data_IF_003618116427
#
_entry.id   IF_003618116427
#
_cell.length_a   1.000
_cell.length_b   1.000
_cell.length_c   1.000
_cell.angle_alpha   90.00
_cell.angle_beta   90.00
_cell.angle_gamma   90.00
#
_symmetry.space_group_name_H-M   'P 1'
#
loop_
_entity.id
_entity.type
_entity.pdbx_description
1 polymer ?
#
# COMPACT_ATOMS: atom_id res chain seq x y z
N UNK A 1 4.34 27.87 32.14
CA UNK A 1 4.88 27.29 33.81
C UNK A 1 3.49 25.73 33.59
N UNK A 2 4.37 24.69 32.74
CA UNK A 2 4.04 23.55 32.50
C UNK A 2 4.37 22.55 33.64
N UNK A 3 2.91 22.68 34.17
CA UNK A 3 2.57 21.40 35.64
C UNK A 3 3.46 20.24 35.05
N UNK A 4 4.71 19.06 35.37
CA UNK A 4 4.75 17.84 35.03
C UNK A 4 3.57 17.30 36.45
N UNK A 5 3.07 16.96 35.70
CA UNK A 5 2.01 16.16 36.41
C UNK A 5 2.33 14.87 36.71
N UNK A 6 3.30 14.79 37.32
CA UNK A 6 3.82 12.85 37.48
C UNK A 6 2.93 11.86 37.43
N UNK A 7 3.09 11.28 36.72
CA UNK A 7 1.95 9.62 36.53
C UNK A 7 1.77 9.07 37.72
N UNK A 8 1.06 8.41 38.13
CA UNK A 8 0.57 7.54 39.24
C UNK A 8 1.55 6.60 38.97
N UNK A 9 2.74 5.97 39.90
CA UNK A 9 3.08 4.76 39.92
C UNK A 9 3.20 3.44 39.27
N UNK A 10 1.52 3.26 39.43
CA UNK A 10 0.70 1.86 38.95
C UNK A 10 0.52 2.14 37.03
N UNK A 11 0.32 3.59 36.25
CA UNK A 11 0.51 4.01 35.26
C UNK A 11 1.75 4.10 34.74
N UNK A 12 2.88 4.14 35.20
CA UNK A 12 3.85 4.14 34.87
C UNK A 12 4.70 2.94 34.33
N UNK A 13 4.36 2.00 35.77
CA UNK A 13 4.67 0.82 35.78
C UNK A 13 3.81 -0.13 34.47
N UNK A 14 2.51 0.35 34.23
CA UNK A 14 1.35 -0.52 33.29
C UNK A 14 1.85 -0.03 31.90
N UNK A 15 2.45 1.38 31.67
CA UNK A 15 3.08 1.47 30.56
C UNK A 15 4.30 1.01 30.17
N UNK A 16 5.15 0.85 31.16
CA UNK A 16 6.61 -0.25 30.83
C UNK A 16 5.94 -1.26 30.44
N UNK A 17 4.96 -2.27 31.50
CA UNK A 17 4.71 -3.56 30.83
C UNK A 17 3.91 -3.64 29.77
N UNK A 18 3.44 -2.34 28.52
CA UNK A 18 2.91 -2.34 27.26
C UNK A 18 3.97 -2.37 26.59
N UNK A 19 4.81 -1.19 26.85
CA UNK A 19 6.72 -1.70 26.06
C UNK A 19 7.14 -2.63 25.84
N UNK A 20 7.51 -3.42 26.85
CA UNK A 20 8.04 -4.72 26.62
C UNK A 20 7.32 -5.89 26.22
N UNK A 21 6.21 -5.85 27.08
CA UNK A 21 5.21 -6.85 26.49
C UNK A 21 4.93 -6.86 24.76
N UNK A 22 4.87 -5.39 24.38
CA UNK A 22 4.42 -6.01 22.89
C UNK A 22 5.78 -4.97 21.96
N UNK A 23 6.52 -4.91 23.00
CA UNK A 23 7.61 -4.56 22.03
C UNK A 23 7.60 -3.07 21.06
N UNK A 24 6.83 -2.26 22.29
CA UNK A 24 6.76 -0.72 21.17
C UNK A 24 7.27 0.31 22.15
N UNK A 25 8.28 0.99 21.70
CA UNK A 25 9.31 2.39 22.63
C UNK A 25 7.72 2.76 23.61
N UNK A 26 8.63 2.75 24.69
CA UNK A 26 7.97 3.46 25.58
C UNK A 26 6.99 5.41 25.32
N UNK A 27 7.98 5.79 24.59
CA UNK A 27 7.09 7.19 24.75
C UNK A 27 5.96 7.16 23.47
N UNK A 28 5.73 6.24 22.57
CA UNK A 28 4.74 6.23 21.95
C UNK A 28 3.50 5.78 22.40
N UNK A 29 3.91 4.53 23.74
CA UNK A 29 2.45 3.97 24.54
C UNK A 29 2.56 5.72 25.86
N UNK A 30 3.30 6.56 25.89
CA UNK A 30 3.27 7.17 26.37
C UNK A 30 2.26 8.22 25.72
N UNK A 31 2.58 8.54 24.60
CA UNK A 31 1.48 9.68 24.11
C UNK A 31 0.47 9.15 23.80
N UNK A 32 0.06 7.80 23.33
CA UNK A 32 -1.18 7.21 23.02
C UNK A 32 -2.08 7.36 24.29
N UNK A 33 -1.42 7.04 25.48
CA UNK A 33 -1.93 7.13 26.99
C UNK A 33 -2.64 8.56 27.10
N UNK A 34 -1.32 9.22 27.11
CA UNK A 34 -1.90 11.03 27.02
C UNK A 34 -2.98 11.38 26.07
N UNK A 35 -2.87 10.51 24.80
CA UNK A 35 -4.07 10.86 23.83
C UNK A 35 -5.94 10.42 24.82
N UNK A 36 -5.70 9.30 25.02
CA UNK A 36 -6.87 8.95 25.87
C UNK A 36 -7.30 9.76 27.09
N UNK A 37 -6.37 10.11 27.79
CA UNK A 37 -6.69 10.31 28.98
C UNK A 37 -7.09 11.96 28.81
N UNK A 38 -6.40 12.89 27.71
CA UNK A 38 -6.60 14.28 27.52
C UNK A 38 -8.17 14.10 26.29
N UNK A 39 -8.42 12.79 26.24
CA UNK A 39 -9.74 12.87 25.20
C UNK A 39 -10.47 13.72 25.66
N UNK A 40 -12.07 14.29 24.89
CA UNK A 40 -12.78 14.83 25.85
C UNK A 40 -13.70 13.86 26.52
N UNK A 41 -13.92 12.84 25.76
CA UNK A 41 -14.62 11.96 26.77
C UNK A 41 -14.76 11.57 28.28
N UNK A 42 -13.05 11.41 28.31
CA UNK A 42 -12.54 10.96 29.40
C UNK A 42 -12.58 12.62 30.70
N UNK A 43 -12.29 13.48 29.84
CA UNK A 43 -12.05 15.16 30.71
C UNK A 43 -13.16 15.25 31.26
N UNK A 44 -14.59 15.30 30.44
CA UNK A 44 -15.79 15.82 30.74
C UNK A 44 -17.01 15.09 30.89
N UNK A 45 -16.99 13.89 30.76
CA UNK A 45 -18.20 13.19 31.23
C UNK A 45 -18.15 12.92 32.57
N UNK A 46 -19.16 13.53 33.18
CA UNK A 46 -19.52 12.79 34.76
C UNK A 46 -20.00 11.69 35.21
N UNK A 47 -19.61 10.67 34.51
CA UNK A 47 -18.81 9.05 35.14
C UNK A 47 -17.73 8.95 35.65
N UNK A 48 -16.85 9.51 35.34
CA UNK A 48 -15.27 9.65 35.97
C UNK A 48 -15.41 10.94 37.56
N UNK A 49 -15.04 9.91 38.53
CA UNK A 49 -15.67 10.34 39.58
C UNK A 49 -14.35 11.31 39.99
N UNK A 50 -12.73 10.61 39.74
CA UNK A 50 -11.75 11.65 39.99
C UNK A 50 -10.74 11.48 39.01
N UNK A 51 -9.74 12.08 39.27
CA UNK A 51 -8.52 11.66 38.01
C UNK A 51 -7.88 10.46 38.19
N UNK A 52 -7.83 10.18 39.55
CA UNK A 52 -7.64 8.30 39.46
C UNK A 52 -8.27 7.46 38.80
N UNK A 53 -9.38 8.02 38.49
CA UNK A 53 -10.85 7.06 37.63
C UNK A 53 -10.23 7.15 36.57
N UNK A 54 -10.01 8.39 36.08
CA UNK A 54 -9.44 8.70 34.42
C UNK A 54 -8.35 8.11 34.01
N UNK A 55 -7.00 8.13 34.95
CA UNK A 55 -5.75 7.53 35.16
C UNK A 55 -6.74 5.67 34.90
N UNK A 56 -6.69 5.10 36.20
CA UNK A 56 -7.56 3.41 35.61
C UNK A 56 -8.11 3.16 34.69
N UNK A 57 -8.77 3.95 34.20
CA UNK A 57 -9.88 3.59 32.67
C UNK A 57 -9.18 3.95 31.43
N UNK A 58 -8.16 4.99 31.32
CA UNK A 58 -6.96 5.03 30.47
C UNK A 58 -6.11 4.08 30.08
N UNK A 59 -4.90 3.89 31.16
CA UNK A 59 -4.69 3.15 31.06
C UNK A 59 -4.96 1.32 30.89
N UNK A 60 -6.71 0.94 31.63
CA UNK A 60 -7.51 -0.21 30.71
C UNK A 60 -7.08 -0.42 29.74
N UNK A 61 -8.08 0.71 29.29
CA UNK A 61 -8.44 1.11 27.39
C UNK A 61 -7.08 0.90 26.55
N UNK A 62 -5.60 1.82 27.09
CA UNK A 62 -4.57 1.34 26.30
C UNK A 62 -4.26 -0.39 26.50
N UNK A 63 -3.95 -0.87 27.51
CA UNK A 63 -4.04 -2.35 27.57
C UNK A 63 -4.95 -3.25 26.72
N UNK A 64 -6.06 -2.68 26.76
CA UNK A 64 -7.23 -3.69 26.34
C UNK A 64 -7.00 -3.67 24.52
N UNK A 65 -6.55 -1.89 23.98
CA UNK A 65 -6.24 -2.12 22.55
C UNK A 65 -5.16 -2.77 21.99
N UNK A 66 -3.87 -3.10 22.70
CA UNK A 66 -3.03 -3.56 22.73
C UNK A 66 -3.29 -5.34 22.99
N UNK A 67 -3.99 -5.73 23.62
CA UNK A 67 -4.08 -7.19 23.73
C UNK A 67 -5.14 -7.65 22.94
N UNK A 68 -6.11 -6.49 22.61
CA UNK A 68 -6.96 -7.23 21.56
C UNK A 68 -6.14 -6.82 19.88
N UNK A 69 -5.12 -6.90 19.87
CA UNK A 69 -3.87 -6.68 18.50
C UNK A 69 -4.46 -8.33 18.29
N UNK A 70 -3.97 -8.63 16.47
CA UNK A 70 -3.66 -9.51 16.37
C UNK A 70 -2.38 -9.74 16.74
N UNK A 71 -1.72 -10.86 16.93
CA UNK A 71 -0.47 -11.49 17.27
C UNK A 71 0.64 -10.53 15.71
N UNK A 72 1.33 -9.91 16.39
CA UNK A 72 2.92 -9.18 14.73
C UNK A 72 4.08 -10.05 15.16
N UNK A 73 4.63 -9.55 13.55
CA UNK A 73 5.83 -10.22 14.02
C UNK A 73 6.73 -9.24 13.21
N UNK A 74 7.75 -9.39 13.48
CA UNK A 74 9.02 -8.37 12.83
C UNK A 74 8.88 -8.66 11.44
N UNK A 75 9.07 -8.34 9.79
CA UNK A 75 9.48 -8.16 9.04
C UNK A 75 10.21 -7.40 8.29
N UNK A 76 11.51 -8.09 7.65
CA UNK A 76 12.06 -6.87 6.59
C UNK A 76 11.64 -7.01 5.22
N UNK A 77 11.20 -5.96 4.55
CA UNK A 77 10.07 -5.78 3.55
C UNK A 77 10.42 -4.74 2.53
N UNK A 78 10.32 -5.18 1.27
CA UNK A 78 10.62 -4.14 0.10
C UNK A 78 9.64 -3.64 -0.62
N UNK A 79 9.10 -2.67 -0.64
CA UNK A 79 7.95 -2.28 -1.08
C UNK A 79 8.43 -1.95 -2.83
N UNK A 80 7.47 -2.55 -3.70
CA UNK A 80 7.93 -2.50 -4.75
C UNK A 80 6.31 -1.49 -6.06
N UNK A 81 4.98 -1.81 -5.03
CA UNK A 81 3.77 -1.12 -5.66
C UNK A 81 2.90 -0.81 -4.70
N UNK A 82 2.15 0.08 -5.46
CA UNK A 82 0.88 0.29 -3.90
C UNK A 82 -0.49 0.36 -4.75
N UNK A 83 -1.61 0.19 -4.30
CA UNK A 83 -2.90 0.32 -4.67
C UNK A 83 -3.31 1.59 -3.49
N UNK A 84 -3.74 2.79 -4.02
CA UNK A 84 -4.17 3.53 -3.13
C UNK A 84 -5.42 3.50 -2.46
N UNK A 85 -5.49 4.19 -1.25
CA UNK A 85 -6.75 4.04 -0.45
C UNK A 85 -7.84 4.15 -1.92
N UNK A 86 -9.16 3.29 -1.65
CA UNK A 86 -10.53 3.38 -1.56
C UNK A 86 -11.54 2.59 -1.31
N UNK A 87 -12.59 2.74 -1.02
CA UNK A 87 -13.97 1.86 -0.07
C UNK A 87 -14.10 0.92 -1.40
N UNK A 88 -14.29 0.25 -0.03
CA UNK A 88 -14.51 -1.13 -0.89
C UNK A 88 -16.10 -1.21 -0.60
N UNK A 89 -16.48 -1.83 -2.27
CA UNK A 89 -18.21 -1.64 -2.13
C UNK A 89 -18.83 -2.30 -1.66
N UNK A 90 -18.10 -3.50 -0.89
CA UNK A 90 -18.91 -4.30 -0.11
C UNK A 90 -19.20 -4.38 1.11
N UNK A 91 -17.69 -3.69 1.82
CA UNK A 91 -17.67 -3.38 3.24
C UNK A 91 -18.06 -2.09 3.55
N UNK A 92 -17.85 -1.19 2.65
CA UNK A 92 -17.76 -0.09 3.01
C UNK A 92 -16.29 0.65 3.97
N UNK A 93 -15.36 -0.23 3.69
CA UNK A 93 -14.24 0.26 4.64
C UNK A 93 -13.42 0.28 3.72
N UNK A 94 -12.49 1.41 4.00
CA UNK A 94 -11.46 2.25 2.67
C UNK A 94 -10.33 1.02 3.37
N UNK A 95 -9.78 0.85 2.19
CA UNK A 95 -8.65 -0.23 2.04
C UNK A 95 -7.76 0.11 0.69
N UNK A 96 -5.94 0.39 1.44
CA UNK A 96 -5.08 0.33 0.48
C UNK A 96 -4.29 -1.10 0.69
N UNK A 97 -3.48 -1.07 -0.50
CA UNK A 97 -2.66 -2.31 -0.93
C UNK A 97 -0.81 -2.05 -1.11
N UNK A 98 -0.13 -2.78 -0.18
CA UNK A 98 1.33 -2.03 -0.35
C UNK A 98 1.91 -3.82 -1.08
N UNK A 99 2.32 -3.37 -2.17
CA UNK A 99 2.70 -4.62 -3.12
C UNK A 99 4.62 -4.65 -2.18
N UNK A 100 4.96 -6.07 -1.83
CA UNK A 100 6.21 -5.98 -0.70
C UNK A 100 6.92 -7.35 -1.13
N UNK A 101 8.13 -7.27 -1.82
CA UNK A 101 8.89 -8.66 -1.22
C UNK A 101 9.20 -8.73 0.29
N UNK A 102 8.64 -9.65 1.05
CA UNK A 102 9.40 -9.88 2.51
C UNK A 102 10.50 -10.92 2.36
N UNK A 103 10.98 -10.61 3.78
CA UNK A 103 11.69 -11.83 3.60
C UNK A 103 10.87 -13.29 4.71
N UNK A 104 11.05 -14.28 4.16
CA UNK A 104 10.39 -15.26 5.10
C UNK A 104 11.89 -16.29 5.23
N UNK A 105 12.70 -16.46 6.32
CA UNK A 105 13.79 -16.80 6.25
C UNK A 105 14.71 -16.13 6.04
N UNK A 106 15.65 -17.43 4.88
CA UNK A 106 16.20 -16.99 3.84
C UNK A 106 16.17 -16.21 2.80
N UNK A 107 14.60 -16.81 2.62
CA UNK A 107 14.05 -16.31 1.00
C UNK A 107 13.38 -14.81 1.75
N UNK A 108 13.58 -14.01 -0.17
CA UNK A 108 12.89 -13.14 -0.29
C UNK A 108 11.10 -13.40 -1.18
N UNK A 109 10.33 -13.12 -0.60
CA UNK A 109 9.26 -13.65 -1.30
C UNK A 109 8.01 -12.32 -1.63
N UNK A 110 7.25 -12.31 -2.66
CA UNK A 110 5.91 -11.59 -3.06
C UNK A 110 4.72 -11.90 -2.10
N UNK A 111 4.30 -10.29 -1.53
CA UNK A 111 3.66 -10.64 -0.50
C UNK A 111 2.55 -9.34 -0.67
N UNK A 112 1.48 -9.31 -0.34
CA UNK A 112 0.97 -8.04 0.05
C UNK A 112 0.53 -7.34 1.05
N UNK A 113 0.59 -6.13 1.44
CA UNK A 113 0.31 -5.75 3.26
C UNK A 113 -1.37 -5.37 2.96
N UNK A 114 -1.86 -5.88 3.32
CA UNK A 114 -3.51 -4.76 3.86
C UNK A 114 -3.28 -4.22 4.23
N UNK A 115 -4.09 -2.69 3.92
CA UNK A 115 -4.06 -1.47 4.77
C UNK A 115 -5.30 -1.57 5.14
N UNK A 116 -6.25 -1.65 6.16
CA UNK A 116 -7.81 -1.53 6.54
C UNK A 116 -8.14 -0.22 7.10
N UNK A 117 -8.90 0.17 7.24
CA UNK A 117 -9.81 1.32 7.74
C UNK A 117 -8.85 2.54 7.43
N UNK A 118 -9.10 3.78 7.93
CA UNK A 118 -9.17 4.88 7.43
C UNK A 118 -7.72 5.75 7.77
N UNK A 119 -6.75 5.12 9.19
CA UNK A 119 -5.97 6.15 9.10
C UNK A 119 -4.98 4.91 8.31
N UNK A 120 -4.44 3.54 8.76
CA UNK A 120 -3.98 2.84 8.07
C UNK A 120 -4.33 2.64 6.92
N UNK A 121 -4.95 3.12 6.12
CA UNK A 121 -5.41 2.94 4.37
C UNK A 121 -4.57 4.11 4.03
N UNK A 122 -4.19 5.24 4.91
CA UNK A 122 -3.26 6.31 4.54
C UNK A 122 -1.90 5.45 4.31
N UNK A 123 -1.63 4.88 4.92
CA UNK A 123 0.28 4.34 4.87
C UNK A 123 0.91 4.14 3.94
N UNK A 124 0.04 3.93 2.60
CA UNK A 124 1.21 3.81 1.14
C UNK A 124 1.85 4.79 1.34
N UNK A 125 1.34 6.38 1.82
CA UNK A 125 2.07 7.48 1.57
C UNK A 125 3.05 7.33 2.00
N UNK A 126 3.31 7.07 3.19
CA UNK A 126 4.47 6.91 4.08
C UNK A 126 5.53 5.99 3.67
N UNK A 127 5.37 5.13 2.39
CA UNK A 127 6.27 3.93 1.24
C UNK A 127 7.08 5.23 0.23
N UNK A 128 8.32 4.76 0.82
CA UNK A 128 9.33 4.57 -0.61
C UNK A 128 9.32 3.51 -1.20
N UNK A 129 9.39 3.23 -2.32
CA UNK A 129 9.37 1.95 -3.38
C UNK A 129 10.89 1.87 -3.34
N UNK A 130 11.39 0.73 -3.60
CA UNK A 130 12.30 -0.02 -3.59
C UNK A 130 13.73 0.27 -2.53
N UNK A 131 12.48 1.11 -0.99
CA UNK A 131 13.86 0.58 -0.28
C UNK A 131 13.17 -0.01 0.83
N UNK A 132 14.26 -0.74 1.45
CA UNK A 132 14.09 -1.93 2.62
C UNK A 132 13.65 -1.58 4.27
N UNK A 133 12.65 -1.56 4.53
CA UNK A 133 11.89 -1.47 6.16
C UNK A 133 12.17 -2.30 7.01
N UNK A 134 12.39 -2.19 7.67
CA UNK A 134 11.82 -3.39 9.37
C UNK A 134 10.45 -2.99 9.45
N UNK A 135 9.18 -3.80 9.76
CA UNK A 135 7.95 -3.50 10.12
C UNK A 135 7.46 -4.86 10.84
N UNK A 136 6.42 -3.97 11.76
CA UNK A 136 5.69 -5.07 12.79
C UNK A 136 4.27 -5.29 11.65
N UNK A 137 4.17 -6.66 11.67
CA UNK A 137 3.43 -7.03 10.58
C UNK A 137 1.92 -8.39 11.19
N UNK A 138 0.94 -7.89 11.39
CA UNK A 138 0.13 -9.57 11.63
C UNK A 138 0.02 -10.00 10.05
N UNK A 139 -0.01 -11.39 10.37
CA UNK A 139 -0.49 -12.37 9.45
C UNK A 139 -1.49 -13.37 9.31
N UNK A 140 -2.37 -13.62 7.85
CA UNK A 140 -3.11 -14.31 8.28
C UNK A 140 -3.28 -15.11 6.69
N UNK A 141 -2.66 -16.48 6.81
CA UNK A 141 -2.31 -17.43 6.10
C UNK A 141 -1.07 -16.59 4.69
N UNK A 142 -1.38 -16.19 3.50
CA UNK A 142 -0.49 -15.69 2.67
C UNK A 142 -0.77 -14.19 2.93
N UNK A 143 -1.40 -13.63 3.61
CA UNK A 143 -1.34 -12.13 3.29
C UNK A 143 -1.04 -11.62 5.02
N UNK A 144 -0.39 -10.43 4.61
CA UNK A 144 0.07 -9.75 5.31
C UNK A 144 -1.19 -8.44 5.75
N UNK A 145 -1.24 -8.36 7.02
CA UNK A 145 -2.13 -7.12 7.74
C UNK A 145 -1.14 -5.61 8.17
N UNK A 146 -1.37 -4.50 8.02
CA UNK A 146 -1.28 -3.44 8.84
C UNK A 146 -1.80 -3.51 10.48
N UNK A 147 -1.37 -2.96 11.17
CA UNK A 147 -2.04 -2.92 12.26
C UNK A 147 -1.07 -1.50 12.73
N UNK A 148 -2.14 -0.79 14.19
CA UNK A 148 -1.62 0.16 14.38
C UNK A 148 0.10 0.29 15.04
N UNK A 149 0.95 -0.52 15.29
CA UNK A 149 1.82 -1.15 15.36
C UNK A 149 3.15 -0.77 13.43
N UNK A 150 2.11 -1.15 12.91
CA UNK A 150 3.23 -0.78 11.66
C UNK A 150 3.72 0.53 11.27
N UNK A 151 4.79 0.54 11.11
CA UNK A 151 5.31 1.96 10.94
C UNK A 151 6.39 1.56 9.43
N UNK A 152 6.63 2.38 8.56
CA UNK A 152 7.39 2.29 7.44
C UNK A 152 8.72 3.74 8.06
N UNK A 153 9.88 3.21 9.06
CA UNK A 153 10.69 4.24 9.45
C UNK A 153 11.75 3.90 8.33
N UNK A 154 12.89 4.68 8.78
CA UNK A 154 14.27 4.25 8.16
C UNK A 154 14.81 4.08 7.00
N UNK A 155 13.78 4.46 6.07
CA UNK A 155 14.13 3.97 4.52
C UNK A 155 15.38 3.48 4.16
N UNK A 156 15.96 2.29 4.00
CA UNK A 156 17.31 2.02 2.64
C UNK A 156 17.44 1.60 1.77
N UNK A 157 17.74 1.93 0.81
CA UNK A 157 17.72 2.21 -0.25
C UNK A 157 17.94 0.93 -0.89
N UNK A 158 17.45 -0.63 -1.93
CA UNK A 158 18.15 -1.57 -2.51
C UNK A 158 19.15 -1.26 -3.32
N UNK A 159 20.59 -1.66 -3.31
CA UNK A 159 21.69 -1.74 -4.15
C UNK A 159 21.21 -2.34 -6.15
N UNK A 160 19.73 -2.53 -6.10
CA UNK A 160 19.56 -2.61 -7.21
C UNK A 160 18.76 -1.72 -8.30
N UNK A 161 18.88 -1.82 -9.84
CA UNK A 161 18.16 -0.94 -10.25
C UNK A 161 16.88 -1.38 -9.91
N UNK A 162 15.52 -1.09 -10.00
CA UNK A 162 14.31 -1.04 -10.05
C UNK A 162 13.91 -2.34 -10.63
N UNK A 163 13.84 -2.02 -12.33
CA UNK A 163 13.41 -3.52 -13.48
C UNK A 163 13.74 -4.24 -13.56
N UNK A 164 15.42 -4.46 -13.08
CA UNK A 164 16.22 -5.44 -12.94
C UNK A 164 15.29 -6.72 -11.21
N UNK A 165 15.04 -5.38 -10.24
CA UNK A 165 13.92 -6.36 -9.27
C UNK A 165 13.35 -6.80 -9.68
N UNK A 166 12.11 -5.87 -10.43
CA UNK A 166 11.05 -6.71 -10.74
C UNK A 166 11.34 -7.37 -11.46
N UNK A 167 12.39 -8.29 -12.54
CA UNK A 167 11.94 -9.25 -13.37
C UNK A 167 12.77 -9.96 -12.52
N UNK A 168 13.95 -10.13 -11.47
CA UNK A 168 14.81 -11.25 -11.01
C UNK A 168 13.87 -11.79 -9.95
N UNK A 169 13.41 -10.41 -8.80
CA UNK A 169 13.30 -11.12 -7.29
C UNK A 169 11.62 -11.11 -7.63
N UNK A 170 10.56 -10.00 -8.10
CA UNK A 170 9.25 -10.02 -8.48
C UNK A 170 9.10 -11.46 -9.36
N UNK A 171 9.63 -11.60 -10.51
CA UNK A 171 9.19 -12.69 -11.51
C UNK A 171 8.54 -11.74 -12.42
N UNK A 172 8.23 -10.63 -12.62
CA UNK A 172 7.37 -9.78 -13.15
C UNK A 172 8.01 -10.43 -15.06
N UNK A 173 6.84 -10.44 -16.20
CA UNK A 173 7.23 -11.00 -17.35
C UNK A 173 7.18 -9.20 -18.19
N UNK A 174 8.43 -9.10 -18.91
CA UNK A 174 8.06 -7.82 -19.87
C UNK A 174 7.30 -8.30 -21.20
N UNK A 175 6.16 -7.77 -21.27
CA UNK A 175 6.22 -8.13 -22.73
C UNK A 175 5.78 -6.64 -23.43
N UNK A 176 5.56 -6.41 -24.87
CA UNK A 176 4.72 -5.64 -25.75
C UNK A 176 3.56 -5.48 -25.61
N UNK A 177 2.87 -4.36 -26.12
CA UNK A 177 1.42 -3.79 -25.72
C UNK A 177 0.67 -4.83 -26.94
N UNK A 178 1.67 -5.25 -28.41
CA UNK A 178 0.99 -6.37 -29.12
C UNK A 178 0.85 -7.47 -28.37
N UNK A 179 1.25 -7.77 -27.52
CA UNK A 179 1.52 -9.23 -26.93
C UNK A 179 0.52 -8.97 -25.79
N UNK A 180 0.00 -8.28 -25.39
CA UNK A 180 -1.18 -7.71 -24.32
C UNK A 180 -2.66 -9.21 -24.44
N UNK A 181 -3.44 -9.16 -26.00
CA UNK A 181 -4.23 -9.79 -25.88
C UNK A 181 -4.32 -11.60 -25.87
N UNK A 182 -2.83 -11.83 -25.69
CA UNK A 182 -1.85 -13.38 -25.29
C UNK A 182 -1.61 -13.28 -24.03
N UNK A 183 -0.82 -12.65 -23.32
CA UNK A 183 -0.74 -12.86 -22.25
C UNK A 183 -1.26 -11.78 -20.97
N UNK A 184 -2.60 -12.54 -21.19
CA UNK A 184 -3.24 -11.48 -19.79
C UNK A 184 -3.13 -11.89 -18.39
N UNK A 185 -2.93 -11.17 -17.73
CA UNK A 185 -2.74 -11.84 -15.69
C UNK A 185 -3.67 -13.09 -16.04
N UNK A 186 -3.17 -13.80 -14.84
CA UNK A 186 -3.96 -15.64 -15.08
C UNK A 186 -4.78 -15.26 -14.01
N UNK A 187 -6.22 -16.31 -13.97
CA UNK A 187 -7.18 -16.22 -13.48
C UNK A 187 -7.18 -17.34 -13.06
N UNK A 188 -7.77 -17.46 -11.21
CA UNK A 188 -8.21 -19.06 -11.11
C UNK A 188 -9.59 -19.30 -11.60
N UNK A 189 -10.40 -20.43 -11.34
CA UNK A 189 -11.24 -21.00 -11.82
C UNK A 189 -12.79 -20.43 -11.22
N UNK A 190 -12.27 -19.35 -10.14
CA UNK A 190 -13.48 -18.20 -9.91
C UNK A 190 -13.16 -16.70 -10.37
N UNK A 191 -12.25 -16.83 -10.98
CA UNK A 191 -12.46 -15.25 -11.91
C UNK A 191 -11.64 -14.53 -10.80
N UNK A 192 -10.65 -15.05 -10.12
CA UNK A 192 -9.93 -14.36 -9.13
C UNK A 192 -8.31 -13.94 -9.60
N UNK A 193 -7.84 -12.78 -9.76
CA UNK A 193 -6.51 -12.74 -10.60
C UNK A 193 -5.89 -13.07 -9.92
N UNK A 194 -4.26 -13.74 -10.40
CA UNK A 194 -3.25 -14.44 -9.52
C UNK A 194 -2.54 -12.91 -9.52
N UNK A 195 -2.90 -12.99 -7.90
CA UNK A 195 -1.89 -11.36 -7.40
C UNK A 195 -0.73 -10.85 -7.87
N UNK A 196 0.25 -12.36 -8.10
CA UNK A 196 1.52 -11.62 -8.13
C UNK A 196 2.01 -11.93 -9.61
N UNK A 197 1.14 -12.56 -10.54
CA UNK A 197 1.39 -12.46 -12.00
C UNK A 197 1.56 -11.12 -12.75
N UNK A 198 2.58 -10.23 -12.49
CA UNK A 198 2.80 -9.31 -13.27
C UNK A 198 3.30 -9.12 -14.45
N UNK A 199 2.87 -7.99 -15.13
CA UNK A 199 3.31 -7.92 -17.05
C UNK A 199 4.16 -6.38 -16.26
N UNK A 200 5.56 -6.29 -17.12
CA UNK A 200 5.42 -4.85 -17.33
C UNK A 200 5.75 -4.50 -19.00
N UNK A 201 5.02 -3.52 -19.06
CA UNK A 201 4.79 -2.97 -20.24
C UNK A 201 5.39 -2.01 -20.33
N UNK A 202 6.92 -1.40 -21.19
CA UNK A 202 7.14 0.14 -21.62
C UNK A 202 6.58 0.59 -22.75
N UNK A 203 6.39 1.80 -22.63
CA UNK A 203 5.76 3.14 -23.63
C UNK A 203 6.21 4.07 -23.03
N UNK A 204 5.71 4.92 -24.11
CA UNK A 204 5.62 6.05 -24.70
C UNK A 204 4.34 6.70 -24.45
N UNK A 205 4.01 7.84 -23.38
CA UNK A 205 2.98 8.27 -22.88
C UNK A 205 2.57 9.22 -23.77
N UNK A 206 0.99 9.01 -24.67
CA UNK A 206 0.92 10.16 -25.82
C UNK A 206 -0.37 11.42 -24.96
N UNK A 207 -1.17 10.37 -23.78
CA UNK A 207 -1.83 11.64 -23.45
C UNK A 207 -2.05 10.85 -21.84
N UNK A 208 -2.62 11.76 -21.11
CA UNK A 208 -3.02 11.62 -19.60
C UNK A 208 -4.58 12.13 -18.84
N UNK A 209 -5.14 11.29 -18.33
CA UNK A 209 -6.23 12.33 -18.01
C UNK A 209 -5.99 11.36 -16.55
N UNK A 210 -6.89 12.30 -14.93
CA UNK A 210 -7.35 12.40 -14.04
C UNK A 210 -8.23 13.17 -13.60
N UNK A 211 -8.97 12.61 -12.18
CA UNK A 211 -9.96 13.56 -11.48
C UNK A 211 -10.15 12.95 -10.45
N UNK A 212 -11.00 13.12 -9.71
CA UNK A 212 -11.62 12.67 -8.37
C UNK A 212 -13.40 11.87 -8.70
N UNK A 213 -13.65 10.62 -7.63
CA UNK A 213 -14.57 9.73 -7.75
C UNK A 213 -15.53 11.00 -7.03
N UNK A 214 -17.22 10.22 -6.85
CA UNK A 214 -17.81 10.27 -6.15
C UNK A 214 -17.52 10.44 -4.41
N UNK A 215 -17.26 9.45 -3.54
CA UNK A 215 -16.24 8.88 -2.82
C UNK A 215 -15.06 9.82 -2.49
N UNK A 216 -14.63 11.09 -3.26
CA UNK A 216 -13.35 11.38 -3.25
C UNK A 216 -12.01 11.25 -3.16
N UNK A 217 -12.27 9.77 -4.05
CA UNK A 217 -11.04 9.28 -4.12
C UNK A 217 -10.42 9.52 -5.55
N UNK A 218 -9.01 9.95 -5.66
CA UNK A 218 -8.34 10.32 -7.15
C UNK A 218 -8.42 9.39 -7.98
N UNK A 219 -8.07 9.82 -9.57
CA UNK A 219 -8.05 8.21 -10.46
C UNK A 219 -7.39 8.99 -11.46
N UNK A 220 -6.14 8.56 -11.84
CA UNK A 220 -5.57 8.65 -12.95
C UNK A 220 -5.14 7.67 -14.23
N UNK A 221 -5.24 8.14 -15.18
CA UNK A 221 -4.86 6.92 -16.22
C UNK A 221 -3.61 7.77 -17.11
N UNK A 222 -3.16 6.84 -18.11
CA UNK A 222 -1.84 6.89 -19.08
C UNK A 222 -2.55 6.49 -20.44
N UNK A 223 -2.54 6.95 -21.79
CA UNK A 223 -2.80 5.97 -22.60
C UNK A 223 -1.00 6.38 -23.36
N UNK A 224 -0.60 4.81 -23.87
CA UNK A 224 0.62 4.68 -24.17
C UNK A 224 0.63 4.10 -25.74
N UNK A 225 1.83 4.28 -26.35
CA UNK A 225 1.98 3.49 -27.68
C UNK A 225 3.67 3.17 -27.26
N UNK A 226 4.03 1.59 -27.99
CA UNK A 226 5.56 1.46 -28.41
C UNK A 226 5.64 0.70 -29.67
N UNK A 227 6.90 0.46 -29.97
CA UNK A 227 7.21 0.26 -31.53
C UNK A 227 6.72 -0.74 -32.67
N UNK A 228 5.62 -1.45 -31.02
CA UNK A 228 5.25 -2.56 -31.84
C UNK A 228 3.67 -3.03 -32.04
N UNK A 229 2.79 -1.51 -31.92
CA UNK A 229 1.96 -1.61 -32.26
C UNK A 229 1.85 -0.86 -33.94
N UNK A 230 0.38 -1.09 -34.43
CA UNK A 230 0.54 -0.51 -36.03
C UNK A 230 -0.96 -0.38 -35.96
N UNK A 231 -1.43 -0.19 -37.06
CA UNK A 231 -3.38 -0.33 -37.34
C UNK A 231 -3.89 -0.94 -36.21
N UNK A 232 -4.98 -0.61 -35.87
CA UNK A 232 -6.02 -1.62 -34.83
C UNK A 232 -6.19 -3.05 -35.57
N UNK A 233 -6.26 -4.06 -34.84
CA UNK A 233 -6.71 -5.30 -35.44
C UNK A 233 -7.20 -6.25 -34.39
N UNK A 234 -8.16 -7.35 -35.26
CA UNK A 234 -8.74 -8.03 -34.12
C UNK A 234 -8.06 -9.34 -33.93
N UNK A 235 -7.36 -10.12 -33.11
CA UNK A 235 -7.16 -11.48 -33.20
C UNK A 235 -8.64 -12.78 -33.66
N UNK A 236 -7.65 -13.55 -34.10
CA UNK A 236 -8.78 -14.55 -34.80
C UNK A 236 -9.69 -15.08 -33.27
N UNK A 237 -9.54 -14.90 -32.11
CA UNK A 237 -10.38 -14.98 -30.85
C UNK A 237 -11.17 -13.75 -30.58
N UNK A 238 -10.87 -12.57 -31.39
CA UNK A 238 -12.10 -11.55 -31.80
C UNK A 238 -11.60 -10.69 -30.06
N UNK A 239 -10.50 -10.44 -30.15
CA UNK A 239 -9.71 -9.80 -28.62
C UNK A 239 -8.84 -8.54 -30.01
N UNK A 240 -8.74 -7.55 -29.63
CA UNK A 240 -8.32 -6.16 -29.97
C UNK A 240 -6.66 -6.36 -29.62
N UNK A 241 -6.27 -6.21 -30.48
CA UNK A 241 -4.82 -5.86 -30.68
C UNK A 241 -4.71 -4.16 -30.96
N UNK A 242 -4.74 -3.13 -29.46
CA UNK A 242 -4.65 -2.08 -29.42
C UNK A 242 -3.35 -1.23 -30.56
N UNK A 243 -3.79 -0.31 -30.89
CA UNK A 243 -2.84 1.05 -31.15
C UNK A 243 -2.34 1.85 -30.55
N UNK A 244 -3.08 1.57 -29.11
CA UNK A 244 -2.50 2.45 -27.79
C UNK A 244 -3.31 1.85 -26.59
N UNK A 245 -2.69 1.63 -25.70
CA UNK A 245 -2.80 0.79 -24.33
C UNK A 245 -3.07 1.92 -23.26
N UNK A 246 -4.15 1.51 -22.77
CA UNK A 246 -4.83 2.52 -21.56
C UNK A 246 -4.17 1.57 -19.86
N UNK A 247 -3.63 2.53 -19.53
CA UNK A 247 -2.82 1.93 -17.96
C UNK A 247 -3.70 3.06 -17.04
N UNK A 248 -4.08 2.32 -16.17
CA UNK A 248 -5.02 3.17 -14.83
C UNK A 248 -3.47 2.75 -13.66
N UNK A 249 -3.60 4.10 -13.17
CA UNK A 249 -1.95 4.18 -12.04
C UNK A 249 -2.64 4.77 -11.41
N UNK A 250 -2.22 4.69 -9.82
CA UNK A 250 -2.33 5.03 -8.55
C UNK A 250 -1.91 6.81 -8.70
N UNK A 251 -2.84 7.83 -8.47
CA UNK A 251 -3.12 8.69 -8.93
C UNK A 251 -1.18 9.18 -8.82
N UNK A 252 -0.47 9.25 -7.59
CA UNK A 252 0.85 9.97 -7.75
C UNK A 252 1.98 9.16 -8.16
N UNK A 253 0.98 7.95 -8.95
CA UNK A 253 2.30 7.97 -10.18
C UNK A 253 1.94 8.64 -11.49
N UNK A 254 1.09 9.56 -11.35
CA UNK A 254 0.84 10.56 -12.60
C UNK A 254 1.51 11.63 -12.24
N UNK A 255 3.14 11.33 -12.69
CA UNK A 255 4.22 12.39 -12.67
C UNK A 255 4.59 13.02 -13.86
N UNK A 256 4.30 12.30 -15.12
CA UNK A 256 5.30 12.14 -16.20
C UNK A 256 4.38 12.82 -17.77
N UNK A 257 4.97 13.56 -18.37
CA UNK A 257 4.01 14.48 -19.27
C UNK A 257 4.20 13.23 -20.81
N UNK A 258 3.68 13.61 -21.96
CA UNK A 258 3.83 13.32 -23.29
C UNK A 258 4.81 13.48 -23.48
N UNK A 259 4.99 12.43 -24.17
CA UNK A 259 6.41 11.65 -24.88
C UNK A 259 7.32 11.22 -23.80
N UNK A 260 7.00 11.10 -22.56
CA UNK A 260 8.04 10.52 -21.67
C UNK A 260 7.49 9.21 -22.03
N UNK A 261 9.07 7.99 -21.73
CA UNK A 261 9.22 6.63 -21.54
C UNK A 261 8.89 6.21 -20.33
N UNK A 262 8.44 5.48 -20.36
CA UNK A 262 7.83 4.50 -18.83
C UNK A 262 7.72 3.69 -19.29
N UNK A 263 8.25 2.75 -17.73
CA UNK A 263 7.72 1.08 -17.54
C UNK A 263 6.84 1.13 -16.75
N UNK A 264 5.44 0.46 -16.90
CA UNK A 264 4.47 -0.08 -16.25
C UNK A 264 4.41 -1.53 -15.56
N UNK A 265 4.30 -1.81 -14.17
CA UNK A 265 4.20 -3.02 -14.00
C UNK A 265 2.84 -3.08 -13.41
N UNK A 266 1.78 -4.26 -13.46
CA UNK A 266 0.53 -3.89 -13.11
C UNK A 266 -0.06 -5.86 -13.93
N UNK A 267 -1.56 -5.52 -13.46
CA UNK A 267 -1.96 -6.54 -14.21
C UNK A 267 -2.69 -6.44 -15.09
N UNK A 268 -2.20 -7.29 -16.32
CA UNK A 268 -3.00 -7.14 -17.81
C UNK A 268 -4.57 -8.13 -17.63
N UNK A 269 -5.58 -6.99 -18.06
CA UNK A 269 -7.18 -7.57 -18.15
C UNK A 269 -7.14 -7.28 -19.49
N UNK A 270 -8.60 -8.41 -19.80
CA UNK A 270 -8.76 -7.92 -21.16
C UNK A 270 -10.62 -7.54 -20.23
N UNK A 271 -11.46 -6.61 -21.03
CA UNK A 271 -12.77 -5.77 -20.38
C UNK A 271 -12.97 -5.51 -21.71
N UNK A 272 -14.25 -5.69 -22.30
CA UNK A 272 -14.98 -5.24 -23.40
C UNK A 272 -13.93 -5.60 -25.00
N UNK A 273 -13.83 -7.26 -24.74
CA UNK A 273 -12.45 -7.44 -25.86
C UNK A 273 -11.60 -6.44 -26.11
N UNK A 274 -10.99 -5.72 -25.09
CA UNK A 274 -9.51 -4.69 -25.00
C UNK A 274 -9.11 -5.05 -23.85
N UNK A 275 -7.69 -5.01 -24.17
CA UNK A 275 -6.99 -5.24 -23.20
C UNK A 275 -6.16 -3.62 -22.36
N UNK A 276 -6.05 -3.84 -21.31
CA UNK A 276 -5.62 -2.62 -20.53
C UNK A 276 -5.28 -3.00 -19.48
N UNK A 277 -4.20 -1.93 -18.48
CA UNK A 277 -3.48 -2.31 -17.18
C UNK A 277 -3.87 -1.74 -16.09
N UNK A 278 -3.67 -2.00 -14.78
CA UNK A 278 -4.02 -1.68 -13.81
C UNK A 278 -2.82 -1.57 -13.31
N UNK A 279 -2.11 -0.83 -13.27
CA UNK A 279 -0.89 -0.71 -12.74
C UNK A 279 -0.32 -0.15 -10.73
N UNK A 280 0.28 -0.84 -10.83
CA UNK A 280 0.69 -0.72 -9.23
C UNK A 280 2.26 0.19 -9.10
N UNK A 281 2.94 0.58 -9.79
CA UNK A 281 3.92 1.51 -10.37
C UNK A 281 4.10 2.09 -11.64
N UNK A 282 4.72 2.96 -11.46
CA UNK A 282 5.43 3.44 -12.85
C UNK A 282 6.92 4.17 -12.98
N UNK A 283 7.77 3.49 -13.49
CA UNK A 283 9.53 3.72 -13.63
C UNK A 283 9.79 4.72 -14.64
N UNK A 284 10.14 5.69 -14.34
CA UNK A 284 10.69 6.46 -15.51
C UNK A 284 12.15 5.87 -16.40
N UNK A 285 11.93 5.87 -17.74
CA UNK A 285 12.78 5.36 -18.66
C UNK A 285 13.70 6.78 -18.93
N UNK A 286 12.78 7.63 -20.20
CA UNK A 286 13.13 8.63 -20.37
C UNK A 286 11.94 9.50 -20.17
N UNK A 287 12.15 10.59 -18.81
CA UNK A 287 10.88 10.74 -19.06
C UNK A 287 11.17 12.88 -18.57
N UNK A 288 10.18 13.37 -19.16
CA UNK A 288 9.48 14.78 -18.97
C UNK A 288 8.59 14.73 -17.54
N UNK A 289 9.36 15.43 -16.11
CA UNK A 289 8.46 15.26 -15.35
C UNK A 289 6.95 16.61 -15.91
N UNK A 290 5.89 16.11 -15.39
CA UNK A 290 4.70 17.19 -15.44
C UNK A 290 4.90 18.16 -14.13
N UNK A 291 4.45 19.47 -14.99
CA UNK A 291 4.01 20.83 -14.33
C UNK A 291 2.82 21.08 -13.96
N UNK A 292 2.65 20.59 -12.99
CA UNK A 292 1.50 20.59 -12.13
C UNK A 292 1.75 20.90 -10.32
#
# INVERSE_FOLDING_TARGET
MTDKTTLPEYVAEKLQEISHRFSVPFEEVQRQYMEIFNSDFVQTDPQFRSDDDRHAYSIRVLWVRYAAQPPTREYVVIPFGIVEPRVARTSGIKTSRIYVVAQEGEEFKPKVIICRGETLSELVNQVELFHAYKVQLSTSGNLLFATTLTKFTDPRPIPTEPLKFLTRVVGAKVIKISETPIYPTETDDKGYINEFDFRIIKGIVLRYNYGTRPDGSKWAVYTIADDSVGAESITDSGVVVPSQFTVWVPFRFLRYDVDSELAFIGHVRIGNNEPFMNAICAIPIHARPLEI
#
